data_IF_838187749808
#
_entry.id   IF_838187749808
#
_cell.length_a   1.000
_cell.length_b   1.000
_cell.length_c   1.000
_cell.angle_alpha   90.00
_cell.angle_beta   90.00
_cell.angle_gamma   90.00
#
_symmetry.space_group_name_H-M   'P 1'
#
loop_
_entity.id
_entity.type
_entity.pdbx_description
1 polymer ?
#
# COMPACT_ATOMS: atom_id res chain seq x y z
N UNK A 1 12.32 3.27 11.44
CA UNK A 1 12.62 4.30 10.70
C UNK A 1 11.68 5.83 10.75
N UNK A 2 11.76 7.11 10.61
CA UNK A 2 11.43 8.34 10.80
C UNK A 2 10.92 8.90 9.22
N UNK A 3 10.06 9.24 8.97
CA UNK A 3 9.98 9.82 7.09
C UNK A 3 9.16 11.05 7.88
N UNK A 4 9.61 12.32 6.73
CA UNK A 4 8.75 13.52 7.13
C UNK A 4 9.49 14.16 6.02
N UNK A 5 8.40 14.84 5.49
CA UNK A 5 8.09 15.43 4.05
C UNK A 5 7.83 16.91 3.86
N UNK A 6 8.27 17.71 2.85
CA UNK A 6 7.57 19.15 2.46
C UNK A 6 7.24 19.02 1.42
N UNK A 7 7.61 20.54 0.96
CA UNK A 7 6.95 20.51 -0.75
C UNK A 7 8.45 19.85 -1.51
N UNK A 8 9.67 20.09 -1.49
CA UNK A 8 10.29 19.79 -2.12
C UNK A 8 11.06 18.66 -1.74
N UNK A 9 11.07 17.81 -0.53
CA UNK A 9 11.91 16.94 -0.23
C UNK A 9 11.58 16.09 0.92
N UNK A 10 11.84 14.42 0.75
CA UNK A 10 11.24 13.62 1.84
C UNK A 10 12.99 13.73 2.43
N UNK A 11 12.59 13.54 4.07
CA UNK A 11 13.42 13.95 4.73
C UNK A 11 13.26 12.17 5.55
N UNK A 12 14.28 11.60 5.58
CA UNK A 12 14.51 10.17 6.66
C UNK A 12 15.40 10.26 7.66
N UNK A 13 14.85 9.33 8.88
CA UNK A 13 16.32 9.51 10.05
C UNK A 13 16.12 7.49 10.26
N UNK A 14 17.20 7.06 10.41
CA UNK A 14 17.44 5.73 11.08
C UNK A 14 17.50 5.73 12.09
N UNK A 15 16.80 4.49 12.98
CA UNK A 15 17.34 4.22 14.08
C UNK A 15 17.92 2.48 14.45
N UNK A 16 18.92 2.87 14.22
CA UNK A 16 19.36 1.08 14.61
C UNK A 16 19.14 0.73 15.97
N UNK A 17 18.70 -0.59 16.19
CA UNK A 17 18.87 -1.29 17.60
C UNK A 17 20.50 -0.74 17.87
N UNK A 18 20.63 -0.89 19.44
CA UNK A 18 22.41 -1.04 19.64
C UNK A 18 22.84 -2.56 19.38
N UNK A 19 24.37 -2.27 18.75
CA UNK A 19 25.05 -3.50 18.77
C UNK A 19 24.61 -4.35 19.68
N UNK A 20 24.36 -5.79 19.41
CA UNK A 20 24.33 -6.56 20.39
C UNK A 20 25.59 -7.09 20.32
N UNK A 21 26.36 -6.56 21.35
CA UNK A 21 27.74 -7.31 22.32
C UNK A 21 27.45 -8.79 21.87
N UNK A 22 28.35 -9.39 20.74
CA UNK A 22 28.39 -10.63 21.15
C UNK A 22 29.55 -10.99 22.46
N UNK A 23 28.86 -12.12 22.64
CA UNK A 23 29.83 -12.62 24.27
C UNK A 23 31.65 -12.87 23.53
N UNK A 24 32.22 -11.82 24.40
CA UNK A 24 33.84 -12.09 23.81
C UNK A 24 33.76 -13.55 24.35
N UNK A 25 33.97 -14.53 22.62
CA UNK A 25 34.74 -15.41 22.80
C UNK A 25 36.26 -15.54 22.97
N UNK A 26 37.12 -16.38 24.08
CA UNK A 26 38.13 -16.06 24.35
C UNK A 26 39.10 -16.51 22.59
N UNK A 27 40.34 -15.53 23.19
CA UNK A 27 40.87 -15.20 21.68
C UNK A 27 41.47 -16.53 20.93
N UNK A 28 40.87 -16.81 19.85
CA UNK A 28 41.72 -17.92 19.20
C UNK A 28 43.11 -17.46 18.32
N UNK A 29 44.41 -18.61 18.83
CA UNK A 29 45.51 -17.43 18.32
C UNK A 29 45.61 -17.62 16.95
N UNK A 30 44.90 -17.17 15.56
CA UNK A 30 44.71 -16.66 14.67
C UNK A 30 45.81 -15.36 14.02
N UNK A 31 46.55 -14.45 13.60
CA UNK A 31 46.62 -13.24 13.43
C UNK A 31 45.56 -13.21 12.26
N UNK A 32 45.16 -11.53 12.39
CA UNK A 32 43.80 -11.24 11.59
C UNK A 32 44.48 -10.87 10.40
N UNK A 33 44.12 -11.31 9.27
CA UNK A 33 44.60 -10.81 7.97
C UNK A 33 43.49 -9.71 7.91
N UNK A 34 44.09 -8.58 7.69
CA UNK A 34 43.39 -6.92 7.62
C UNK A 34 42.40 -7.03 6.42
N UNK A 35 41.47 -7.55 6.52
CA UNK A 35 40.45 -7.24 5.29
C UNK A 35 39.48 -5.66 6.12
N UNK A 36 40.34 -4.77 5.01
CA UNK A 36 39.53 -3.36 5.34
C UNK A 36 37.99 -3.57 5.29
N UNK A 37 37.02 -4.02 6.80
CA UNK A 37 35.91 -3.62 7.13
C UNK A 37 35.49 -2.38 6.06
N UNK A 38 34.40 -2.24 4.94
CA UNK A 38 34.02 -1.19 4.92
C UNK A 38 33.05 -1.19 5.33
N UNK A 39 32.53 0.02 6.26
CA UNK A 39 31.68 0.14 6.98
C UNK A 39 30.43 0.03 6.46
N UNK A 40 29.64 -1.14 6.77
CA UNK A 40 28.62 -1.18 5.83
C UNK A 40 27.55 0.24 6.19
N UNK A 41 27.53 1.14 5.19
CA UNK A 41 27.34 1.86 4.65
C UNK A 41 25.85 2.22 5.24
N UNK A 42 24.70 3.11 5.14
CA UNK A 42 23.57 3.49 5.45
C UNK A 42 23.29 3.09 4.64
N UNK A 43 22.06 2.22 4.09
CA UNK A 43 21.48 1.57 3.28
C UNK A 43 20.13 2.25 2.95
N UNK A 44 19.46 2.95 4.07
CA UNK A 44 18.34 3.53 4.32
C UNK A 44 18.02 4.44 3.08
N UNK A 45 18.50 5.08 2.11
CA UNK A 45 18.18 5.54 1.16
C UNK A 45 17.45 4.89 0.22
N UNK A 46 18.27 3.90 0.15
CA UNK A 46 17.99 2.86 -1.12
C UNK A 46 16.70 2.19 -0.64
N UNK A 47 16.91 1.65 0.70
CA UNK A 47 15.75 0.76 1.20
C UNK A 47 14.21 2.11 0.69
N UNK A 48 14.22 3.04 1.13
CA UNK A 48 13.51 4.13 0.78
C UNK A 48 13.05 4.51 -0.78
N UNK A 49 13.94 4.63 -1.36
CA UNK A 49 13.81 4.83 -2.76
C UNK A 49 13.21 3.37 -3.32
N UNK A 50 13.45 2.24 -3.32
CA UNK A 50 12.76 1.23 -3.32
C UNK A 50 11.13 1.02 -2.91
N UNK A 51 11.09 1.02 -1.82
CA UNK A 51 10.43 1.29 -0.98
C UNK A 51 8.95 1.85 -1.21
N UNK A 52 8.85 3.29 -1.68
CA UNK A 52 8.29 4.36 -2.59
C UNK A 52 8.38 4.18 -4.01
N UNK A 53 8.98 3.19 -4.70
CA UNK A 53 9.39 2.91 -6.05
C UNK A 53 9.64 4.05 -6.83
N UNK A 54 10.74 5.09 -6.19
CA UNK A 54 11.31 5.79 -7.14
C UNK A 54 11.82 6.51 -8.23
N UNK A 55 12.34 4.86 -8.49
CA UNK A 55 12.99 4.72 -9.68
C UNK A 55 12.10 5.00 -11.26
N UNK A 56 10.59 4.87 -11.48
CA UNK A 56 10.24 5.21 -12.70
C UNK A 56 9.80 6.30 -12.87
N UNK A 57 9.93 6.82 -14.23
CA UNK A 57 9.21 8.35 -14.62
C UNK A 57 7.64 8.28 -14.00
N UNK A 58 7.34 8.96 -13.46
CA UNK A 58 6.00 8.36 -13.35
C UNK A 58 5.19 10.02 -13.87
N UNK A 59 5.74 11.05 -14.16
CA UNK A 59 5.17 11.59 -15.25
C UNK A 59 5.05 11.16 -16.41
N UNK A 60 5.89 10.53 -17.42
CA UNK A 60 6.02 10.11 -18.27
C UNK A 60 4.99 9.06 -18.10
N UNK A 61 4.76 8.13 -17.17
CA UNK A 61 3.46 7.30 -17.32
C UNK A 61 2.18 7.84 -17.20
N UNK A 62 2.41 8.82 -16.58
CA UNK A 62 0.86 9.79 -16.46
C UNK A 62 0.57 10.37 -18.03
N UNK A 63 1.61 10.65 -18.33
CA UNK A 63 1.73 10.72 -20.02
C UNK A 63 1.51 10.19 -21.06
N UNK A 64 1.63 8.93 -21.10
CA UNK A 64 1.43 7.80 -21.60
C UNK A 64 -0.43 6.69 -21.55
N UNK A 65 -0.25 6.60 -19.95
CA UNK A 65 -1.84 6.32 -19.82
C UNK A 65 -2.96 7.66 -20.36
N UNK A 66 -2.39 8.86 -20.16
CA UNK A 66 -3.62 9.80 -20.35
C UNK A 66 -3.63 9.98 -21.77
N UNK A 67 -2.66 9.37 -22.77
CA UNK A 67 -2.95 9.19 -24.06
C UNK A 67 -3.44 8.07 -24.17
N UNK A 68 -3.12 7.10 -23.72
CA UNK A 68 -4.38 5.64 -23.91
C UNK A 68 -5.89 5.85 -23.62
N UNK A 69 -6.05 6.70 -22.60
CA UNK A 69 -7.26 6.49 -21.56
C UNK A 69 -7.57 8.13 -21.61
N UNK A 70 -8.93 8.36 -22.03
CA UNK A 70 -9.77 9.87 -21.97
C UNK A 70 -10.44 9.55 -20.23
N UNK A 71 -10.69 8.35 -19.94
CA UNK A 71 -11.02 8.63 -18.59
C UNK A 71 -9.88 8.38 -17.79
N UNK A 72 -8.50 8.03 -17.46
CA UNK A 72 -7.51 8.35 -16.84
C UNK A 72 -7.26 10.30 -17.34
N UNK A 73 -7.41 10.59 -18.33
CA UNK A 73 -6.55 11.89 -18.76
C UNK A 73 -7.83 12.58 -17.90
N UNK A 74 -8.81 12.34 -17.76
CA UNK A 74 -10.11 13.59 -16.89
C UNK A 74 -9.61 13.80 -15.68
N UNK A 75 -9.25 12.06 -14.73
CA UNK A 75 -9.37 11.87 -13.36
C UNK A 75 -7.65 12.22 -12.77
N UNK A 76 -6.83 11.80 -13.40
CA UNK A 76 -5.39 11.98 -13.28
C UNK A 76 -4.74 12.68 -12.60
N UNK A 77 -4.90 14.49 -13.60
CA UNK A 77 -4.50 15.42 -13.04
C UNK A 77 -4.72 15.98 -12.02
N UNK A 78 -5.83 15.13 -10.90
CA UNK A 78 -5.82 16.30 -9.52
C UNK A 78 -5.30 15.18 -8.80
N UNK A 79 -4.52 13.85 -8.96
CA UNK A 79 -4.15 12.39 -8.16
C UNK A 79 -2.95 12.75 -8.63
N UNK A 80 -1.91 13.74 -9.01
CA UNK A 80 -0.33 13.39 -9.48
C UNK A 80 0.55 12.72 -8.40
N UNK A 81 1.49 12.20 -8.30
CA UNK A 81 2.28 11.63 -6.77
C UNK A 81 2.11 10.38 -6.67
N UNK A 82 1.14 9.83 -7.12
CA UNK A 82 0.30 8.26 -6.86
C UNK A 82 1.17 6.95 -6.98
N UNK A 83 2.02 6.43 -6.12
CA UNK A 83 3.22 5.79 -6.24
C UNK A 83 2.33 4.02 -6.03
N UNK A 84 3.04 3.09 -6.44
CA UNK A 84 2.63 1.96 -5.90
C UNK A 84 4.23 1.73 -5.20
N UNK A 85 3.28 1.32 -4.01
CA UNK A 85 4.60 0.47 -2.98
C UNK A 85 4.92 -0.73 -3.61
N UNK A 86 6.33 -1.17 -3.00
CA UNK A 86 7.03 -2.12 -3.07
C UNK A 86 7.29 -2.72 -1.71
N UNK A 87 6.08 -3.43 -1.24
CA UNK A 87 5.94 -3.85 0.41
C UNK A 87 6.67 -5.42 0.30
N UNK A 88 7.01 -5.65 1.58
CA UNK A 88 7.61 -7.32 1.64
C UNK A 88 6.09 -8.22 1.31
N UNK A 89 6.60 -8.77 0.85
CA UNK A 89 5.82 -9.71 -0.15
C UNK A 89 5.08 -10.65 1.24
N UNK A 90 5.50 -10.98 2.35
CA UNK A 90 4.54 -11.71 3.11
C UNK A 90 3.41 -10.70 3.80
N UNK A 91 4.21 -9.72 4.50
CA UNK A 91 3.87 -8.80 4.88
C UNK A 91 2.71 -8.29 3.93
N UNK A 92 2.17 -7.86 3.05
CA UNK A 92 1.41 -8.05 2.28
C UNK A 92 0.34 -8.62 1.98
N UNK A 93 0.85 -9.81 1.82
CA UNK A 93 0.00 -11.41 2.05
C UNK A 93 -1.29 -11.26 2.36
N UNK A 94 -0.48 -11.07 4.22
CA UNK A 94 -1.41 -11.23 5.20
C UNK A 94 -1.91 -10.10 5.81
N UNK A 95 -1.51 -8.76 5.25
CA UNK A 95 -2.44 -7.70 5.14
C UNK A 95 -3.43 -7.42 3.95
N UNK A 96 -3.93 -8.14 2.63
CA UNK A 96 -4.40 -8.40 1.90
C UNK A 96 -5.14 -9.63 2.14
N UNK A 97 -5.52 -10.62 2.92
CA UNK A 97 -5.95 -11.37 3.59
C UNK A 97 -6.57 -10.92 5.00
N UNK A 98 -5.94 -9.81 5.63
CA UNK A 98 -7.46 -9.03 6.47
C UNK A 98 -7.87 -8.23 5.93
N UNK A 99 -7.76 -7.96 4.37
CA UNK A 99 -8.66 -7.21 3.84
C UNK A 99 -9.60 -7.25 3.18
N UNK A 100 -10.18 -8.52 3.08
CA UNK A 100 -11.29 -9.41 2.77
C UNK A 100 -12.43 -9.08 3.23
N UNK A 101 -13.43 -8.63 2.60
CA UNK A 101 -15.01 -7.76 3.18
C UNK A 101 -14.50 -7.37 4.59
N UNK A 102 -13.58 -5.93 4.30
CA UNK A 102 -13.30 -5.60 5.41
C UNK A 102 -12.86 -3.99 5.22
N UNK A 103 -13.02 -2.91 6.36
CA UNK A 103 -12.69 -1.51 5.95
C UNK A 103 -11.31 -0.54 6.47
N UNK A 104 -10.81 -0.17 6.05
CA UNK A 104 -9.61 0.55 6.00
C UNK A 104 -8.85 0.78 7.50
N UNK A 105 -9.64 1.04 8.77
CA UNK A 105 -9.47 1.41 9.88
C UNK A 105 -9.40 -0.04 10.67
N UNK A 106 -10.39 -1.15 10.48
CA UNK A 106 -10.39 -2.69 11.16
C UNK A 106 -8.89 -3.33 10.34
N UNK A 107 -8.77 -2.69 8.93
CA UNK A 107 -7.01 -3.38 8.13
C UNK A 107 -6.03 -3.50 9.23
N UNK A 108 -5.90 -1.93 9.41
CA UNK A 108 -5.21 -0.86 10.21
C UNK A 108 -4.71 -1.71 11.84
N UNK A 109 -5.64 -1.73 11.98
CA UNK A 109 -5.87 -2.45 13.65
C UNK A 109 -5.54 -3.72 13.84
N UNK A 110 -6.05 -4.40 12.76
CA UNK A 110 -5.77 -6.30 12.82
C UNK A 110 -4.21 -6.57 12.44
N UNK A 111 -3.94 -5.83 11.55
CA UNK A 111 -2.11 -5.50 11.46
C UNK A 111 -1.57 -5.07 12.41
N UNK A 112 -1.80 -4.01 12.84
CA UNK A 112 -1.30 -3.32 14.38
C UNK A 112 -1.14 -4.33 15.63
N UNK A 113 -1.99 -5.41 15.59
CA UNK A 113 -2.37 -6.29 16.56
C UNK A 113 -1.19 -7.03 16.41
N UNK A 114 -1.09 -7.81 15.32
CA UNK A 114 -0.18 -8.83 14.51
C UNK A 114 0.93 -8.48 15.04
N UNK A 115 1.55 -7.18 14.67
CA UNK A 115 2.59 -6.47 15.56
C UNK A 115 2.98 -6.74 16.39
N UNK A 116 2.50 -6.12 17.55
CA UNK A 116 2.36 -5.73 18.55
C UNK A 116 2.41 -7.30 20.02
N UNK A 117 1.42 -8.27 19.40
CA UNK A 117 1.38 -9.79 19.73
C UNK A 117 2.02 -10.56 19.50
N UNK A 118 2.77 -10.47 17.61
CA UNK A 118 3.31 -11.43 17.62
C UNK A 118 4.79 -10.77 16.56
N UNK A 119 4.56 -9.72 16.70
CA UNK A 119 6.06 -9.10 15.54
C UNK A 119 6.97 -8.82 16.89
N UNK A 120 8.57 -9.47 16.57
CA UNK A 120 9.78 -8.83 17.41
C UNK A 120 9.27 -7.41 17.61
N UNK A 121 10.16 -6.98 18.81
CA UNK A 121 10.31 -5.36 19.32
C UNK A 121 11.32 -4.71 18.79
N UNK A 122 10.62 -3.77 18.50
CA UNK A 122 12.13 -3.01 16.92
C UNK A 122 12.80 -1.92 18.14
N UNK A 123 12.10 -1.40 19.00
CA UNK A 123 12.68 -0.29 19.83
C UNK A 123 11.48 0.62 20.61
N UNK A 124 11.35 1.79 20.77
CA UNK A 124 10.91 2.34 21.49
C UNK A 124 11.05 4.29 20.56
N UNK A 125 10.00 4.56 20.40
CA UNK A 125 9.93 6.13 20.07
C UNK A 125 9.09 7.05 21.14
N UNK A 126 9.59 8.14 21.33
CA UNK A 126 8.54 8.55 22.43
C UNK A 126 7.99 8.20 23.40
N UNK A 127 8.29 6.69 23.96
CA UNK A 127 8.22 6.03 24.83
C UNK A 127 7.23 5.25 24.93
N UNK A 128 6.63 4.92 22.95
CA UNK A 128 5.94 3.80 22.51
C UNK A 128 6.90 2.95 22.36
N UNK A 129 6.38 1.22 22.40
CA UNK A 129 7.13 0.15 21.87
C UNK A 129 6.58 0.24 20.44
N UNK A 130 7.53 0.08 19.36
CA UNK A 130 7.31 -0.73 17.90
C UNK A 130 8.06 -2.01 17.93
N UNK A 131 6.86 -2.54 17.07
CA UNK A 131 7.27 -3.77 16.64
C UNK A 131 7.34 -4.18 15.07
N UNK A 132 8.13 -5.00 14.99
CA UNK A 132 7.91 -5.63 13.25
C UNK A 132 7.21 -6.35 13.36
N UNK A 133 7.06 -6.79 11.87
CA UNK A 133 5.88 -7.55 11.07
C UNK A 133 6.35 -8.52 11.81
N UNK A 134 5.32 -10.04 12.20
CA UNK A 134 5.58 -11.13 12.32
C UNK A 134 5.67 -12.01 11.61
N UNK A 135 7.39 -12.62 11.37
CA UNK A 135 7.53 -13.60 10.57
C UNK A 135 6.39 -14.79 10.19
N UNK A 136 6.37 -15.56 9.47
CA UNK A 136 5.44 -17.02 8.98
C UNK A 136 5.57 -17.64 10.51
N UNK A 137 6.98 -17.82 10.57
CA UNK A 137 6.60 -19.16 11.99
C UNK A 137 6.27 -18.54 13.35
N UNK A 138 6.42 -17.00 13.38
CA UNK A 138 5.58 -16.83 14.33
C UNK A 138 4.14 -17.04 14.81
N UNK A 139 3.59 -17.24 13.32
CA UNK A 139 1.64 -17.61 13.55
C UNK A 139 1.69 -19.05 12.89
N UNK A 140 2.43 -19.74 13.24
CA UNK A 140 2.42 -21.29 12.95
C UNK A 140 2.23 -22.02 14.24
N UNK A 141 1.83 -21.49 15.43
CA UNK A 141 1.87 -21.85 16.93
C UNK A 141 0.06 -22.73 17.04
N UNK A 142 0.08 -24.00 17.51
CA UNK A 142 -1.37 -24.44 18.05
C UNK A 142 -2.27 -23.40 18.40
N UNK A 143 -1.80 -22.52 19.51
CA UNK A 143 -3.58 -21.12 19.90
C UNK A 143 -3.40 -19.98 18.78
N UNK A 144 -2.41 -20.00 17.60
CA UNK A 144 -2.21 -19.13 17.03
C UNK A 144 -3.69 -18.55 16.87
N UNK A 145 -4.40 -19.49 15.83
CA UNK A 145 -6.04 -19.15 15.49
C UNK A 145 -6.68 -18.96 16.54
N UNK A 146 -6.99 -19.02 17.98
CA UNK A 146 -7.61 -19.59 18.61
C UNK A 146 -7.53 -17.13 19.17
N UNK A 147 -6.29 -17.85 19.56
CA UNK A 147 -5.60 -15.95 20.12
C UNK A 147 -6.14 -14.70 18.57
N UNK A 148 -5.94 -14.94 17.98
CA UNK A 148 -6.48 -14.20 16.89
C UNK A 148 -7.96 -14.00 16.45
N UNK A 149 -8.43 -14.83 16.93
CA UNK A 149 -9.70 -14.89 17.23
C UNK A 149 -10.39 -14.12 18.50
N UNK A 150 -10.23 -14.35 19.65
CA UNK A 150 -10.24 -13.30 20.59
C UNK A 150 -9.71 -11.86 20.69
N UNK A 151 -8.78 -11.32 19.43
CA UNK A 151 -8.38 -10.50 19.00
C UNK A 151 -9.51 -9.61 17.75
N UNK A 152 -10.07 -10.71 17.33
CA UNK A 152 -11.46 -9.67 17.04
C UNK A 152 -11.01 -9.82 15.34
N UNK A 153 -9.99 -10.71 14.70
CA UNK A 153 -9.79 -11.28 13.10
C UNK A 153 -11.04 -12.07 12.83
N UNK A 154 -11.54 -12.81 13.46
CA UNK A 154 -13.15 -13.81 12.83
C UNK A 154 -12.52 -14.61 12.14
N UNK A 155 -12.97 -14.88 10.96
CA UNK A 155 -12.95 -16.08 9.81
C UNK A 155 -11.66 -15.86 9.80
N UNK A 156 -10.98 -15.25 9.35
CA UNK A 156 -9.31 -14.83 8.77
C UNK A 156 -8.61 -14.95 9.93
N UNK A 157 -8.77 -15.38 10.87
CA UNK A 157 -7.34 -15.84 11.99
C UNK A 157 -7.29 -17.49 11.27
N UNK A 158 -8.60 -18.03 11.16
CA UNK A 158 -8.18 -19.53 10.14
C UNK A 158 -7.03 -19.12 9.13
N UNK A 159 -7.19 -18.11 8.01
CA UNK A 159 -6.62 -18.15 7.02
C UNK A 159 -4.84 -18.31 7.33
N UNK A 160 -5.28 -16.94 7.95
CA UNK A 160 -3.59 -16.43 8.55
C UNK A 160 -2.59 -17.61 9.15
N UNK A 161 -3.48 -18.33 9.93
CA UNK A 161 -2.84 -19.21 11.00
C UNK A 161 -2.27 -20.35 10.04
N UNK A 162 -3.54 -20.85 8.61
CA UNK A 162 -3.04 -22.01 7.90
C UNK A 162 -2.13 -21.77 6.42
N UNK A 163 -2.19 -20.16 6.59
CA UNK A 163 -1.11 -19.82 5.47
C UNK A 163 0.02 -19.73 5.89
N UNK A 164 0.31 -19.20 7.13
CA UNK A 164 1.70 -19.04 8.08
C UNK A 164 2.10 -20.49 8.26
N UNK A 165 1.33 -21.64 8.50
CA UNK A 165 2.06 -22.84 8.58
C UNK A 165 2.44 -23.19 7.00
N UNK A 166 1.62 -23.64 6.15
CA UNK A 166 1.65 -23.55 3.98
C UNK A 166 3.07 -22.88 4.36
N UNK A 167 3.78 -21.58 4.30
CA UNK A 167 4.88 -20.98 3.82
C UNK A 167 6.20 -21.51 5.20
N UNK A 168 5.38 -21.64 6.09
CA UNK A 168 7.15 -21.87 6.57
C UNK A 168 7.02 -23.35 7.28
N UNK A 169 6.21 -24.25 7.11
CA UNK A 169 6.48 -25.48 7.17
C UNK A 169 6.31 -26.59 5.61
N UNK A 170 5.29 -26.36 4.89
CA UNK A 170 5.18 -26.90 3.97
C UNK A 170 5.90 -26.40 2.47
N UNK A 171 6.49 -24.80 2.53
CA UNK A 171 6.96 -24.46 1.41
C UNK A 171 8.74 -24.29 1.23
N UNK A 172 9.60 -24.50 0.41
CA UNK A 172 11.13 -24.24 0.81
C UNK A 172 11.10 -22.67 1.29
N UNK A 173 12.18 -22.33 2.11
CA UNK A 173 12.62 -21.19 2.49
C UNK A 173 12.79 -20.46 1.14
N UNK A 174 12.20 -19.25 1.48
CA UNK A 174 12.37 -18.01 -0.06
C UNK A 174 11.31 -18.43 -0.98
N UNK A 175 10.69 -19.55 -0.93
CA UNK A 175 9.29 -19.97 -1.90
C UNK A 175 8.64 -18.31 -1.92
N UNK A 176 8.33 -17.61 -1.37
CA UNK A 176 7.70 -16.44 -1.89
C UNK A 176 7.61 -15.09 -2.45
N UNK A 177 9.19 -15.38 -2.52
CA UNK A 177 10.17 -14.53 -2.89
C UNK A 177 10.95 -14.84 -4.10
N UNK A 178 10.83 -16.15 -4.41
CA UNK A 178 10.68 -16.89 -5.74
C UNK A 178 9.97 -16.05 -6.88
N UNK A 179 8.53 -16.28 -6.43
CA UNK A 179 7.42 -15.54 -7.14
C UNK A 179 7.68 -13.65 -7.43
N UNK A 180 8.61 -13.56 -7.21
CA UNK A 180 8.91 -12.05 -7.57
C UNK A 180 9.41 -11.75 -9.16
N UNK A 181 8.85 -10.39 -9.44
CA UNK A 181 9.08 -10.26 -11.00
C UNK A 181 10.53 -9.78 -10.60
N UNK A 182 11.27 -10.96 -11.51
CA UNK A 182 12.82 -10.42 -12.07
C UNK A 182 13.24 -8.96 -12.32
N UNK A 183 12.34 -7.97 -13.10
CA UNK A 183 12.34 -7.26 -13.63
C UNK A 183 12.51 -6.21 -12.66
N UNK A 184 12.23 -6.20 -11.17
CA UNK A 184 11.97 -5.74 -10.49
C UNK A 184 12.36 -6.30 -8.84
N UNK A 185 13.87 -6.65 -9.04
CA UNK A 185 14.17 -7.40 -7.42
C UNK A 185 14.73 -6.19 -6.41
N UNK A 186 14.62 -6.98 -5.34
CA UNK A 186 15.12 -5.81 -4.38
C UNK A 186 16.59 -5.64 -4.04
N UNK A 187 17.15 -4.48 -3.52
CA UNK A 187 18.02 -3.89 -3.17
C UNK A 187 19.00 -4.18 -4.60
N UNK A 188 20.24 -4.27 -4.52
CA UNK A 188 21.16 -3.69 -5.32
C UNK A 188 21.47 -4.80 -6.87
N UNK A 189 20.22 -5.98 -6.72
CA UNK A 189 20.17 -7.03 -7.77
C UNK A 189 19.92 -6.08 -9.20
N UNK A 190 20.42 -6.67 -10.36
CA UNK A 190 20.46 -6.78 -11.57
C UNK A 190 19.14 -7.19 -12.09
N UNK A 191 18.06 -6.54 -12.53
CA UNK A 191 17.17 -6.48 -13.15
C UNK A 191 17.42 -7.78 -14.34
N UNK A 192 16.72 -8.79 -14.19
CA UNK A 192 16.65 -9.60 -15.57
C UNK A 192 15.20 -9.69 -16.42
N UNK A 193 15.57 -9.86 -17.99
CA UNK A 193 14.61 -9.72 -18.20
C UNK A 193 13.16 -10.98 -18.03
N UNK A 194 11.73 -10.72 -18.39
CA UNK A 194 10.68 -11.95 -18.15
C UNK A 194 10.31 -11.33 -19.30
N UNK A 195 10.00 -12.82 -19.82
CA UNK A 195 9.24 -13.06 -20.62
C UNK A 195 8.68 -12.64 -21.66
N UNK A 196 7.97 -12.55 -22.79
CA UNK A 196 7.01 -11.59 -24.26
C UNK A 196 5.65 -11.22 -23.42
N UNK A 197 5.78 -9.75 -23.47
CA UNK A 197 4.27 -9.10 -22.70
C UNK A 197 3.08 -9.70 -23.92
N UNK A 198 1.90 -9.88 -22.88
CA UNK A 198 0.67 -10.62 -23.34
C UNK A 198 -0.61 -9.76 -22.52
N UNK A 199 -1.62 -9.98 -23.03
CA UNK A 199 -2.55 -9.15 -23.00
C UNK A 199 -3.19 -10.05 -21.31
N UNK A 200 -3.35 -11.04 -21.30
CA UNK A 200 -3.47 -11.65 -20.16
C UNK A 200 -2.28 -11.77 -18.54
N UNK A 201 -1.30 -11.24 -19.08
CA UNK A 201 0.02 -11.06 -18.55
C UNK A 201 1.40 -11.88 -18.99
N UNK A 202 2.47 -11.59 -18.58
CA UNK A 202 3.30 -12.28 -18.52
C UNK A 202 3.58 -13.67 -18.20
N UNK A 203 4.35 -15.00 -18.40
CA UNK A 203 4.12 -15.94 -17.35
C UNK A 203 4.17 -15.86 -16.40
N UNK A 204 5.60 -15.44 -15.79
CA UNK A 204 6.14 -15.37 -14.70
C UNK A 204 4.85 -14.72 -13.78
N UNK A 205 3.66 -13.44 -14.17
CA UNK A 205 3.15 -12.81 -13.35
C UNK A 205 1.80 -14.12 -13.08
N UNK A 206 1.75 -14.79 -14.29
CA UNK A 206 0.37 -15.89 -14.12
C UNK A 206 1.06 -16.97 -12.98
N UNK A 207 2.30 -17.12 -13.55
CA UNK A 207 2.90 -18.45 -12.52
C UNK A 207 2.34 -17.93 -10.91
N UNK A 208 3.13 -16.92 -10.92
CA UNK A 208 3.20 -16.07 -9.37
C UNK A 208 1.99 -16.05 -8.91
N UNK A 209 0.48 -15.41 -9.73
CA UNK A 209 -0.81 -15.23 -9.37
C UNK A 209 -1.48 -16.80 -8.98
N UNK A 210 -1.53 -18.28 -9.78
CA UNK A 210 -1.91 -19.07 -9.86
C UNK A 210 -1.53 -19.57 -8.42
N UNK A 211 0.56 -19.57 -8.30
CA UNK A 211 0.71 -20.30 -6.98
C UNK A 211 -0.01 -19.90 -5.71
N UNK A 212 -0.49 -18.48 -5.61
CA UNK A 212 -0.44 -17.40 -4.24
C UNK A 212 -2.09 -17.98 -4.37
N UNK A 213 -2.96 -18.46 -5.19
CA UNK A 213 -4.27 -19.12 -5.09
C UNK A 213 -4.33 -20.63 -4.59
N UNK A 214 -3.02 -21.05 -4.06
CA UNK A 214 -3.36 -22.05 -3.53
C UNK A 214 -3.03 -22.00 -1.47
N UNK A 215 -2.75 -20.82 -1.66
CA UNK A 215 -3.06 -20.14 -0.08
C UNK A 215 -4.15 -20.28 0.27
N UNK A 216 -4.85 -20.36 1.59
CA UNK A 216 -6.52 -20.49 2.49
C UNK A 216 -6.00 -18.80 2.66
N UNK A 217 -7.56 -18.55 2.04
CA UNK A 217 -8.14 -17.40 2.40
C UNK A 217 -7.28 -16.31 1.15
N UNK A 218 -6.74 -16.74 -0.06
CA UNK A 218 -6.16 -16.15 -1.22
C UNK A 218 -6.85 -16.55 -2.14
N UNK A 219 -7.66 -15.56 -3.11
CA UNK A 219 -8.55 -15.78 -4.21
C UNK A 219 -8.32 -14.58 -4.76
N UNK A 220 -8.83 -14.38 -5.93
CA UNK A 220 -7.88 -13.99 -7.79
C UNK A 220 -7.24 -12.18 -7.02
N UNK A 221 -8.50 -11.74 -6.39
CA UNK A 221 -8.12 -9.95 -5.75
C UNK A 221 -7.00 -9.80 -5.17
N UNK A 222 -7.04 -10.78 -4.15
CA UNK A 222 -5.27 -10.84 -2.79
C UNK A 222 -4.29 -11.09 -3.87
N UNK A 223 -4.37 -12.23 -4.66
CA UNK A 223 -3.48 -12.84 -5.08
C UNK A 223 -2.33 -11.64 -6.02
N UNK A 224 -4.00 -10.66 -6.95
CA UNK A 224 -3.31 -9.59 -7.76
C UNK A 224 -2.70 -8.58 -7.05
N UNK A 225 -3.15 -7.88 -5.41
CA UNK A 225 -2.78 -7.09 -4.74
C UNK A 225 -1.30 -7.48 -4.30
N UNK A 226 -0.94 -9.14 -3.88
CA UNK A 226 0.24 -9.54 -3.68
C UNK A 226 1.16 -9.54 -4.81
N UNK A 227 0.61 -9.72 -5.80
CA UNK A 227 1.60 -9.76 -7.29
C UNK A 227 2.29 -8.32 -7.90
N UNK A 228 0.85 -6.96 -6.96
CA UNK A 228 1.27 -5.87 -7.91
C UNK A 228 2.30 -5.04 -6.37
N UNK A 229 1.92 -5.33 -5.22
CA UNK A 229 2.40 -4.42 -3.98
C UNK A 229 3.74 -5.31 -3.70
N UNK A 230 3.93 -6.75 -3.59
CA UNK A 230 4.56 -7.65 -2.67
C UNK A 230 5.59 -7.88 -3.62
N UNK A 231 5.21 -8.69 -4.81
CA UNK A 231 6.20 -9.56 -5.70
C UNK A 231 6.45 -8.27 -7.30
N UNK A 232 5.88 -6.94 -7.30
CA UNK A 232 6.53 -6.14 -7.98
C UNK A 232 5.94 -6.35 -9.68
N UNK A 233 4.73 -7.01 -9.52
CA UNK A 233 4.36 -7.44 -11.40
C UNK A 233 3.27 -6.44 -11.26
N UNK A 234 3.82 -5.42 -12.23
CA UNK A 234 3.10 -4.13 -12.47
C UNK A 234 1.69 -4.23 -13.12
N UNK A 235 1.49 -5.10 -14.12
CA UNK A 235 0.45 -5.61 -14.78
C UNK A 235 -0.68 -6.23 -14.05
N UNK A 236 -0.30 -6.55 -12.48
CA UNK A 236 -1.27 -7.01 -11.81
C UNK A 236 -2.57 -6.22 -11.76
N UNK A 237 -3.94 -6.57 -11.86
CA UNK A 237 -4.69 -5.78 -11.95
C UNK A 237 -5.75 -6.20 -10.73
N UNK A 238 -5.67 -5.69 -9.68
CA UNK A 238 -6.87 -6.69 -8.63
C UNK A 238 -8.06 -5.99 -8.93
N UNK A 239 -9.37 -6.87 -9.29
CA UNK A 239 -10.69 -6.27 -9.46
C UNK A 239 -11.72 -6.62 -8.46
N UNK A 240 -11.61 -5.52 -7.17
CA UNK A 240 -12.40 -5.92 -6.50
C UNK A 240 -14.25 -4.97 -6.62
N UNK A 241 -14.94 -5.04 -5.82
CA UNK A 241 -16.26 -4.71 -5.99
C UNK A 241 -16.27 -3.03 -6.44
N UNK A 242 -15.20 -2.18 -5.79
CA UNK A 242 -15.10 -1.07 -6.62
C UNK A 242 -14.54 -0.80 -7.56
N UNK A 243 -13.55 -1.33 -8.23
CA UNK A 243 -13.22 -1.49 -9.67
C UNK A 243 -14.33 -2.15 -10.38
N UNK A 244 -14.86 -2.92 -10.30
CA UNK A 244 -16.11 -3.81 -10.86
C UNK A 244 -17.19 -2.66 -11.30
N UNK A 245 -17.93 -1.73 -9.85
CA UNK A 245 -18.09 -0.15 -10.30
C UNK A 245 -17.48 1.03 -11.23
N UNK A 246 -16.13 1.30 -11.27
CA UNK A 246 -15.57 1.88 -12.00
C UNK A 246 -15.43 0.99 -13.11
N UNK A 247 -15.45 0.14 -13.35
CA UNK A 247 -15.80 -0.51 -15.25
C UNK A 247 -16.94 -0.75 -15.51
N UNK A 248 -18.07 -0.72 -15.10
CA UNK A 248 -19.24 -0.73 -15.16
C UNK A 248 -19.36 0.97 -15.69
N UNK A 249 -19.17 1.77 -15.28
CA UNK A 249 -19.49 3.09 -15.19
C UNK A 249 -18.85 3.92 -16.02
N UNK A 250 -17.53 3.37 -15.97
CA UNK A 250 -16.59 4.36 -16.84
C UNK A 250 -16.53 3.67 -18.63
N UNK A 251 -16.19 2.19 -18.40
CA UNK A 251 -15.45 1.24 -19.47
C UNK A 251 -16.77 0.25 -20.35
N UNK A 252 -17.93 0.66 -19.40
CA UNK A 252 -19.12 0.05 -19.94
C UNK A 252 -19.47 -1.32 -20.02
N UNK A 253 -18.22 -1.98 -19.04
CA UNK A 253 -18.68 -3.99 -18.92
C UNK A 253 -20.02 -3.79 -17.50
N UNK A 254 -20.35 -5.03 -18.35
CA UNK A 254 -21.63 -5.45 -17.74
C UNK A 254 -23.24 -4.93 -18.09
N UNK A 255 -23.02 -4.21 -19.59
CA UNK A 255 -24.27 -4.05 -19.78
C UNK A 255 -25.49 -5.60 -20.57
N UNK A 256 -25.92 -6.24 -19.15
CA UNK A 256 -27.00 -7.05 -19.58
C UNK A 256 -27.60 -7.57 -18.13
N UNK A 257 -28.48 -7.87 -18.18
CA UNK A 257 -29.45 -8.66 -16.93
C UNK A 257 -28.42 -9.50 -16.01
N UNK A 258 -27.26 -9.68 -16.37
CA UNK A 258 -26.49 -10.47 -15.03
C UNK A 258 -25.24 -9.98 -14.74
N UNK A 259 -24.89 -8.80 -13.80
CA UNK A 259 -24.18 -8.18 -13.84
C UNK A 259 -23.21 -8.41 -12.58
N UNK A 260 -22.78 -9.31 -12.35
CA UNK A 260 -21.86 -10.43 -11.16
C UNK A 260 -20.23 -10.32 -11.29
N UNK A 261 -20.05 -10.42 -10.53
CA UNK A 261 -18.51 -10.18 -10.87
C UNK A 261 -18.04 -11.39 -10.83
N UNK A 262 -17.75 -12.45 -11.98
CA UNK A 262 -17.46 -13.89 -12.24
C UNK A 262 -15.78 -13.97 -12.73
N UNK A 263 -15.35 -14.69 -12.84
CA UNK A 263 -13.76 -15.12 -12.89
C UNK A 263 -13.65 -14.53 -14.63
N UNK A 264 -14.81 -14.79 -15.55
CA UNK A 264 -14.38 -14.47 -16.58
C UNK A 264 -14.73 -12.87 -16.78
N UNK A 265 -15.47 -12.49 -15.91
CA UNK A 265 -15.62 -10.59 -15.91
C UNK A 265 -14.77 -10.10 -15.25
N UNK A 266 -14.16 -11.18 -14.34
CA UNK A 266 -12.70 -10.61 -12.97
C UNK A 266 -11.66 -10.47 -14.87
N UNK A 267 -11.02 -11.55 -15.72
CA UNK A 267 -10.05 -11.44 -16.34
C UNK A 267 -10.24 -10.72 -17.84
N UNK A 268 -11.38 -10.42 -17.95
CA UNK A 268 -11.92 -9.67 -18.89
C UNK A 268 -11.46 -8.00 -18.67
N UNK A 269 -11.95 -7.51 -17.30
CA UNK A 269 -11.12 -6.53 -17.02
C UNK A 269 -9.99 -5.97 -16.98
N UNK A 270 -9.29 -6.97 -16.56
CA UNK A 270 -7.79 -7.27 -15.82
C UNK A 270 -7.00 -6.59 -17.82
N UNK A 271 -7.34 -7.64 -18.28
CA UNK A 271 -7.13 -7.99 -19.60
C UNK A 271 -7.35 -6.49 -20.10
N UNK A 272 -8.57 -5.86 -20.00
CA UNK A 272 -8.81 -4.97 -20.65
C UNK A 272 -7.79 -3.64 -20.13
N UNK A 273 -7.97 -3.18 -18.91
CA UNK A 273 -6.83 -2.32 -18.75
C UNK A 273 -5.22 -2.73 -18.97
N UNK A 274 -5.13 -4.20 -18.66
CA UNK A 274 -3.62 -4.35 -19.55
C UNK A 274 -3.30 -3.91 -20.70
N UNK A 275 -4.40 -3.98 -21.67
CA UNK A 275 -4.50 -3.60 -23.68
C UNK A 275 -4.27 -1.85 -23.38
N UNK A 276 -4.86 -1.39 -22.62
CA UNK A 276 -5.06 0.17 -22.16
C UNK A 276 -3.78 0.62 -21.71
N UNK A 277 -3.06 0.14 -20.76
CA UNK A 277 -2.10 0.65 -19.94
C UNK A 277 -0.76 0.14 -19.83
N UNK A 278 -0.31 -1.14 -20.67
CA UNK A 278 0.60 -2.03 -20.58
C UNK A 278 0.94 -2.45 -19.49
N UNK A 279 2.27 -2.81 -19.15
CA UNK A 279 3.13 -3.34 -18.32
C UNK A 279 2.89 -2.52 -16.57
N UNK A 280 2.46 -1.98 -16.68
CA UNK A 280 2.22 -0.84 -15.60
C UNK A 280 0.52 -0.41 -15.01
N UNK A 281 -0.45 -1.61 -16.01
CA UNK A 281 -1.89 -1.53 -15.78
C UNK A 281 -2.10 -1.31 -14.41
N UNK A 282 -1.52 -2.45 -13.18
CA UNK A 282 -1.81 -1.93 -12.22
C UNK A 282 -1.79 -0.83 -11.48
N UNK A 283 -0.88 0.17 -12.02
CA UNK A 283 -0.22 1.41 -11.20
C UNK A 283 -1.19 2.31 -11.95
N UNK A 284 -1.43 2.34 -13.10
CA UNK A 284 -2.67 3.47 -13.69
C UNK A 284 -4.01 2.99 -12.88
N UNK A 285 -4.29 1.57 -12.80
CA UNK A 285 -5.49 1.20 -12.30
C UNK A 285 -5.63 1.90 -10.85
N UNK A 286 -4.74 1.53 -9.92
CA UNK A 286 -4.54 2.41 -8.36
C UNK A 286 -4.96 3.76 -8.51
N UNK A 287 -4.42 4.38 -9.56
CA UNK A 287 -4.47 5.99 -9.38
C UNK A 287 -5.63 6.11 -9.79
N UNK A 288 -6.80 5.46 -10.59
CA UNK A 288 -8.21 6.08 -10.75
C UNK A 288 -8.93 5.22 -9.52
N UNK A 289 -8.53 4.22 -9.07
CA UNK A 289 -9.12 3.82 -7.65
C UNK A 289 -9.11 4.79 -6.33
N UNK A 290 -7.79 5.50 -6.33
CA UNK A 290 -7.41 6.68 -5.38
C UNK A 290 -8.56 7.68 -6.11
N UNK A 291 -9.35 8.27 -6.70
CA UNK A 291 -9.81 9.08 -7.42
C UNK A 291 -11.24 8.79 -7.21
N UNK A 292 -11.83 7.63 -6.90
CA UNK A 292 -12.77 7.09 -7.09
C UNK A 292 -13.17 7.17 -5.44
N UNK A 293 -12.27 6.83 -4.55
CA UNK A 293 -12.32 6.94 -3.01
C UNK A 293 -12.92 7.89 -2.69
N UNK A 294 -14.05 7.89 -1.66
CA UNK A 294 -14.68 8.91 -0.93
C UNK A 294 -13.31 10.26 -0.32
N UNK A 295 -13.18 9.98 0.22
CA UNK A 295 -12.05 11.00 1.29
C UNK A 295 -11.15 11.74 0.17
N UNK A 296 -11.37 11.54 -1.25
CA UNK A 296 -10.30 12.16 -1.95
C UNK A 296 -11.52 12.41 -3.59
N UNK A 297 -12.66 12.43 -3.40
CA UNK A 297 -13.40 12.47 -4.60
C UNK A 297 -13.87 13.97 -4.98
N UNK A 298 -14.31 14.61 -3.23
CA UNK A 298 -14.22 16.31 -3.01
C UNK A 298 -12.93 17.13 -4.03
N UNK A 299 -11.78 16.53 -4.23
CA UNK A 299 -10.55 17.02 -5.09
C UNK A 299 -11.21 17.20 -6.14
N UNK A 300 -11.97 16.25 -7.04
CA UNK A 300 -12.71 16.02 -8.17
C UNK A 300 -13.40 17.24 -8.82
N UNK A 301 -14.13 17.98 -7.46
CA UNK A 301 -15.22 19.03 -7.50
C UNK A 301 -14.63 19.88 -7.02
N UNK A 302 -13.80 20.31 -7.11
CA UNK A 302 -12.87 21.66 -7.02
C UNK A 302 -12.78 22.65 -8.35
N UNK A 303 -13.83 23.32 -8.52
CA UNK A 303 -13.10 23.90 -9.54
C UNK A 303 -12.10 25.47 -9.31
N UNK A 304 -11.08 24.77 -9.80
CA UNK A 304 -9.86 25.95 -10.02
C UNK A 304 -10.27 26.59 -10.58
N UNK A 305 -11.05 27.97 -10.17
CA UNK A 305 -11.15 29.37 -11.11
C UNK A 305 -9.51 29.84 -11.19
N UNK A 306 -9.22 29.56 -12.07
CA UNK A 306 -7.70 30.31 -12.82
C UNK A 306 -8.73 31.86 -12.74
N UNK A 307 -8.47 32.96 -11.88
CA UNK A 307 -8.38 34.17 -12.38
C UNK A 307 -7.41 34.88 -13.03
N UNK A 308 -6.99 34.50 -14.45
CA UNK A 308 -5.95 35.69 -15.10
C UNK A 308 -6.47 36.86 -14.66
N UNK A 309 -5.70 37.38 -13.93
CA UNK A 309 -5.36 39.24 -13.96
C UNK A 309 -4.76 39.80 -15.19
N UNK A 310 -5.90 40.28 -16.01
CA UNK A 310 -5.23 41.03 -16.83
C UNK A 310 -4.41 42.34 -16.31
N UNK A 311 -3.57 41.70 -16.04
CA UNK A 311 -2.40 43.45 -15.85
C UNK A 311 -2.47 44.19 -17.14
N UNK A 312 -3.19 45.45 -17.12
CA UNK A 312 -2.77 46.43 -17.85
C UNK A 312 -2.02 47.37 -17.47
N UNK A 313 -0.71 47.51 -18.05
CA UNK A 313 0.43 48.51 -17.78
C UNK A 313 -0.15 49.87 -17.37
N UNK A 314 0.07 50.10 -16.81
CA UNK A 314 0.10 52.04 -16.58
C UNK A 314 1.40 52.37 -15.50
N UNK A 315 2.35 53.43 -16.06
CA UNK A 315 3.48 53.54 -15.50
C UNK A 315 3.20 54.28 -13.91
N UNK A 316 3.59 54.22 -13.20
CA UNK A 316 4.72 54.92 -11.92
C UNK A 316 5.34 54.37 -10.98
N UNK A 317 5.97 55.10 -10.04
CA UNK A 317 6.99 53.83 -9.04
C UNK A 317 6.71 54.45 -8.00
N UNK A 318 5.95 53.56 -7.07
CA UNK A 318 5.99 53.51 -5.14
C UNK A 318 6.31 52.14 -4.68
N UNK A 319 6.93 52.38 -3.25
CA UNK A 319 7.82 50.86 -3.13
C UNK A 319 6.99 49.78 -2.74
N UNK A 320 7.53 48.83 -2.05
CA UNK A 320 7.06 47.28 -2.11
C UNK A 320 6.05 47.30 -0.84
N UNK A 321 4.99 46.90 -0.63
CA UNK A 321 3.94 46.71 0.18
C UNK A 321 3.63 45.44 0.17
N UNK A 322 4.27 44.78 1.21
CA UNK A 322 4.29 43.20 1.17
C UNK A 322 2.87 43.09 1.86
N UNK A 323 2.41 42.34 0.58
CA UNK A 323 0.69 41.70 0.56
C UNK A 323 0.82 40.69 1.22
N UNK A 324 0.44 40.37 2.29
CA UNK A 324 0.18 38.96 2.83
C UNK A 324 -1.24 38.22 2.03
N UNK A 325 -1.35 37.25 1.54
CA UNK A 325 -2.04 36.29 0.96
C UNK A 325 -3.37 35.66 1.99
N UNK A 326 -4.05 36.00 2.13
CA UNK A 326 -5.32 35.19 3.16
C UNK A 326 -5.88 34.31 2.15
N UNK A 327 -6.00 33.32 2.31
CA UNK A 327 -6.97 31.96 1.50
C UNK A 327 -7.92 31.93 2.19
N UNK A 328 -9.30 32.12 1.96
CA UNK A 328 -10.48 32.41 2.85
C UNK A 328 -11.13 30.63 1.58
N UNK A 329 -10.66 29.93 2.33
CA UNK A 329 -11.83 28.76 1.71
C UNK A 329 -13.20 28.46 2.62
N UNK A 330 -14.40 28.99 1.27
CA UNK A 330 -15.57 28.62 1.60
C UNK A 330 -16.06 27.08 1.76
N UNK A 331 -16.23 26.45 2.72
CA UNK A 331 -16.44 25.09 2.52
C UNK A 331 -18.29 25.38 2.44
N UNK A 332 -19.15 24.92 1.32
CA UNK A 332 -20.35 24.51 1.29
C UNK A 332 -20.85 23.50 1.63
N UNK A 333 -21.59 23.23 2.66
CA UNK A 333 -21.97 21.41 3.17
C UNK A 333 -23.39 21.87 2.55
N UNK A 334 -23.71 20.58 1.71
CA UNK A 334 -24.64 20.24 1.30
C UNK A 334 -25.08 18.43 2.17
N UNK A 335 -26.21 19.07 3.40
CA UNK A 335 -26.48 17.73 3.60
C UNK A 335 -27.31 16.88 3.42
N UNK A 336 -27.52 15.45 2.34
CA UNK A 336 -28.17 14.38 2.03
C UNK A 336 -27.63 13.20 3.23
N UNK A 337 -28.56 12.69 4.34
CA UNK A 337 -29.28 11.69 5.09
C UNK A 337 -28.03 10.95 5.22
N UNK A 338 -27.80 10.76 6.66
CA UNK A 338 -27.65 9.30 7.22
C UNK A 338 -27.59 7.96 7.24
N UNK A 339 -25.95 7.77 6.88
CA UNK A 339 -25.68 6.01 7.49
C UNK A 339 -24.22 6.11 7.21
N UNK A 340 -23.41 6.92 7.53
CA UNK A 340 -22.30 6.91 7.75
C UNK A 340 -21.55 7.60 8.89
N UNK A 341 -22.28 7.54 10.00
CA UNK A 341 -21.27 7.92 11.48
C UNK A 341 -20.06 7.52 11.73
N UNK A 342 -18.61 7.22 11.09
CA UNK A 342 -17.52 7.09 11.34
C UNK A 342 -16.31 7.66 10.38
N UNK A 343 -16.03 8.61 9.89
CA UNK A 343 -14.59 9.27 9.66
C UNK A 343 -14.94 10.73 9.96
N UNK A 344 -14.58 11.33 10.85
CA UNK A 344 -14.59 12.76 11.15
C UNK A 344 -13.96 12.60 12.99
N UNK A 345 -12.81 12.05 13.29
CA UNK A 345 -12.34 12.58 14.77
C UNK A 345 -10.84 12.07 15.00
N UNK A 346 -9.96 12.78 14.52
CA UNK A 346 -8.51 12.54 14.46
C UNK A 346 -8.00 13.25 15.57
N UNK A 347 -8.97 13.78 16.45
CA UNK A 347 -8.41 14.77 17.32
C UNK A 347 -9.10 14.28 18.69
N UNK A 348 -9.67 13.29 18.63
CA UNK A 348 -10.39 13.38 20.32
C UNK A 348 -9.99 11.97 21.23
N UNK A 349 -8.84 11.23 20.56
CA UNK A 349 -8.28 9.68 21.05
C UNK A 349 -7.57 10.23 21.98
N UNK A 350 -7.38 10.98 23.03
CA UNK A 350 -6.86 11.29 24.43
C UNK A 350 -8.12 11.71 25.30
N UNK A 351 -8.93 10.83 25.57
CA UNK A 351 -9.53 10.37 27.06
C UNK A 351 -9.78 8.97 27.75
N UNK A 352 -9.03 9.02 29.02
CA UNK A 352 -9.09 7.99 29.73
C UNK A 352 -10.00 7.15 29.80
N UNK A 353 -10.03 5.63 29.79
CA UNK A 353 -10.26 4.64 30.15
C UNK A 353 -11.13 4.47 31.44
N UNK A 354 -11.42 5.76 32.21
CA UNK A 354 -12.16 5.62 33.30
C UNK A 354 -13.30 5.69 33.95
N UNK A 355 -14.55 6.38 32.75
CA UNK A 355 -15.51 6.69 33.07
C UNK A 355 -16.86 5.88 32.12
N UNK A 356 -16.36 4.90 31.81
CA UNK A 356 -17.22 3.99 31.19
C UNK A 356 -18.29 2.66 32.07
N UNK A 357 -18.13 2.99 33.81
CA UNK A 357 -18.19 2.01 34.36
C UNK A 357 -19.67 2.49 35.61
N UNK A 358 -19.92 3.71 35.34
CA UNK A 358 -20.84 4.30 36.37
C UNK A 358 -22.32 4.14 35.20
N UNK A 359 -22.91 3.73 34.18
CA UNK A 359 -24.19 3.72 33.91
C UNK A 359 -24.48 2.56 33.50
N UNK A 360 -24.68 1.39 34.23
CA UNK A 360 -25.56 0.12 34.36
C UNK A 360 -25.77 0.22 35.81
N UNK A 361 -27.04 0.87 36.28
CA UNK A 361 -27.79 0.60 37.66
C UNK A 361 -28.60 1.70 37.65
N UNK A 362 -29.49 1.90 37.22
CA UNK A 362 -30.98 2.01 37.73
C UNK A 362 -32.32 1.97 36.54
N UNK A 363 -33.07 1.20 36.67
CA UNK A 363 -34.18 0.94 36.53
C UNK A 363 -34.09 -0.01 35.78
#
# INVERSE_FOLDING_TARGET
>A
MSLRQDPTHLYYRSIFPPAVEEPLTPPSSIPPSIKSEKAEGDDTETLVRHYLNLGPDLDGLYSQWSAADPNFKKKAPKFTGVRILRQDAWEALIGFICSSNNNIIRISQMVDKLCTHYGPLIGHVDGLPYHDFPPPSALTGKNVESHLRELGFGYRAKYIHQTAVMIADERELGWLDSLRNPESPIGDVKPKPTGKWKVEGRDGYRDAHEALLELQGVGPKVADCVCLMGLGWGEAVPVDTHVWQIAQRDYKFGKGKHSSLTKATYDAIGNHFRKLWGQEAGWAHSVLFTADLRAFSERLNIKVEIKEETTTSLSTPEKPRVVKKEVVRKIGIKRENDDDKTILDHEEIRMTSSERVKRRRRV
#
